data_IF_628544054024
#
_entry.id   IF_628544054024
#
_cell.length_a   1.000
_cell.length_b   1.000
_cell.length_c   1.000
_cell.angle_alpha   90.00
_cell.angle_beta   90.00
_cell.angle_gamma   90.00
#
_symmetry.space_group_name_H-M   'P 1'
#
loop_
_entity.id
_entity.type
_entity.pdbx_description
1 polymer ?
#
# COMPACT_ATOMS: atom_id res chain seq x y z
N UNK A 1 16.29 -1.65 29.84
CA UNK A 1 17.15 -0.74 29.15
C UNK A 1 18.64 -2.19 29.13
N UNK A 2 18.63 -1.82 30.68
CA UNK A 2 19.98 -2.22 31.37
C UNK A 2 20.44 -3.52 30.48
N UNK A 3 19.44 -4.69 30.70
CA UNK A 3 19.09 -6.35 30.25
C UNK A 3 19.62 -6.35 28.80
N UNK A 4 19.22 -5.14 28.23
CA UNK A 4 19.30 -5.52 26.58
C UNK A 4 20.31 -4.61 26.20
N UNK A 5 21.63 -4.29 26.65
CA UNK A 5 22.77 -3.67 26.48
C UNK A 5 23.96 -4.36 25.73
N UNK A 6 23.75 -5.35 25.91
CA UNK A 6 24.95 -6.44 25.08
C UNK A 6 24.09 -6.72 23.58
N UNK A 7 22.90 -7.03 23.93
CA UNK A 7 22.00 -7.37 22.76
C UNK A 7 21.73 -6.56 21.67
N UNK A 8 21.78 -5.00 21.93
CA UNK A 8 21.57 -3.73 21.14
C UNK A 8 22.59 -2.65 21.04
N UNK A 9 23.96 -3.67 21.25
CA UNK A 9 25.68 -2.92 21.24
C UNK A 9 25.04 -1.29 21.47
N UNK A 10 24.40 -1.10 22.93
CA UNK A 10 23.98 0.07 23.51
C UNK A 10 25.30 0.61 24.55
N UNK A 11 25.96 1.62 23.84
CA UNK A 11 26.81 2.52 25.15
C UNK A 11 26.71 2.81 26.19
N UNK A 12 27.43 2.49 27.64
CA UNK A 12 27.19 3.05 28.56
C UNK A 12 26.54 4.39 28.55
N UNK A 13 27.28 5.54 27.63
CA UNK A 13 26.65 7.11 27.81
C UNK A 13 25.64 6.82 27.21
N UNK A 14 25.14 6.10 26.13
CA UNK A 14 23.60 6.09 25.30
C UNK A 14 22.57 5.65 26.77
N UNK A 15 23.15 4.76 27.59
CA UNK A 15 22.40 4.74 28.42
C UNK A 15 21.98 5.85 29.70
N UNK A 16 22.98 6.83 29.99
CA UNK A 16 22.85 7.85 31.13
C UNK A 16 22.70 8.86 30.10
N UNK A 17 21.93 9.22 29.11
CA UNK A 17 21.13 10.60 28.68
C UNK A 17 19.99 10.34 29.23
N UNK A 18 19.50 8.94 28.88
CA UNK A 18 17.71 8.98 29.64
C UNK A 18 17.52 9.25 30.96
N UNK A 19 18.14 9.26 32.11
CA UNK A 19 17.86 9.61 32.84
C UNK A 19 18.15 10.92 33.26
N UNK A 20 19.37 11.46 32.22
CA UNK A 20 19.47 13.10 32.33
C UNK A 20 18.05 13.53 32.24
N UNK A 21 17.33 13.38 31.05
CA UNK A 21 16.40 14.04 30.11
C UNK A 21 14.90 13.87 31.01
N UNK A 22 15.01 12.48 31.83
CA UNK A 22 14.06 11.99 32.95
C UNK A 22 14.43 13.17 34.21
N UNK A 23 15.41 13.20 34.59
CA UNK A 23 15.73 14.61 35.54
C UNK A 23 15.25 16.15 34.66
N UNK A 24 15.60 16.32 33.97
CA UNK A 24 15.42 17.79 33.39
C UNK A 24 13.35 17.99 33.11
N UNK A 25 13.18 16.91 32.68
CA UNK A 25 11.72 17.07 32.41
C UNK A 25 11.23 16.84 34.50
N UNK A 26 11.33 16.25 35.26
CA UNK A 26 10.75 16.33 36.56
C UNK A 26 11.13 17.54 37.18
N UNK A 27 12.06 18.51 37.05
CA UNK A 27 11.95 19.83 37.41
C UNK A 27 11.30 20.92 36.40
N UNK A 28 11.11 20.64 35.84
CA UNK A 28 10.11 21.33 35.37
C UNK A 28 8.60 20.99 35.58
N UNK A 29 8.65 19.57 35.78
CA UNK A 29 7.29 18.94 36.26
C UNK A 29 6.79 19.26 37.47
N UNK A 30 7.73 18.82 38.42
CA UNK A 30 7.06 19.19 39.64
C UNK A 30 6.37 20.45 40.21
N UNK A 31 6.82 21.47 40.01
CA UNK A 31 6.01 23.37 40.39
C UNK A 31 4.71 23.07 40.15
N UNK A 32 4.58 22.51 38.43
CA UNK A 32 3.51 22.49 38.10
C UNK A 32 2.13 20.81 38.78
N UNK A 33 2.96 20.01 39.59
CA UNK A 33 2.00 19.85 40.19
C UNK A 33 1.29 20.04 41.23
N UNK A 34 1.64 20.83 41.98
CA UNK A 34 1.18 21.76 42.75
C UNK A 34 0.40 22.56 42.47
N UNK A 35 -1.50 23.00 42.43
CA UNK A 35 -2.14 24.05 42.33
C UNK A 35 -1.55 25.33 42.40
N UNK A 36 -1.14 25.57 43.49
CA UNK A 36 -0.88 26.63 44.11
C UNK A 36 -0.16 27.39 43.48
N UNK A 37 1.47 26.81 43.00
CA UNK A 37 2.19 27.20 42.12
C UNK A 37 1.83 27.32 40.80
N UNK A 38 0.77 26.28 39.78
CA UNK A 38 0.68 26.06 38.45
C UNK A 38 0.52 27.69 38.17
N UNK A 39 1.31 28.20 37.56
CA UNK A 39 0.66 29.81 36.92
C UNK A 39 0.68 28.99 35.21
N UNK A 40 0.22 29.94 34.32
CA UNK A 40 0.61 30.10 33.12
C UNK A 40 1.64 29.66 32.50
N UNK A 41 3.08 30.80 33.17
CA UNK A 41 4.40 30.46 32.50
C UNK A 41 4.96 29.38 32.61
N UNK A 42 4.74 28.54 33.84
CA UNK A 42 5.29 27.48 34.01
C UNK A 42 4.92 26.16 33.28
N UNK A 43 3.44 26.01 33.14
CA UNK A 43 2.81 25.66 32.24
C UNK A 43 3.13 25.44 30.76
N UNK A 44 3.82 27.11 30.51
CA UNK A 44 4.39 26.93 29.33
C UNK A 44 6.03 26.34 29.12
N UNK A 45 6.69 26.74 30.08
CA UNK A 45 8.13 26.06 30.38
C UNK A 45 7.96 24.34 30.51
N UNK A 46 6.70 23.94 31.03
CA UNK A 46 6.23 22.77 30.88
C UNK A 46 6.29 22.32 29.30
N UNK A 47 5.54 22.41 28.23
CA UNK A 47 5.04 22.41 27.48
C UNK A 47 6.31 22.62 26.64
N UNK A 48 6.88 23.43 26.77
CA UNK A 48 8.25 23.43 25.37
C UNK A 48 9.12 22.51 25.75
N UNK A 49 9.62 22.46 27.18
CA UNK A 49 10.50 21.17 27.77
C UNK A 49 9.93 19.53 27.61
N UNK A 50 8.68 19.67 27.47
CA UNK A 50 7.91 18.44 27.25
C UNK A 50 8.30 17.91 25.40
N UNK A 51 8.01 19.26 24.42
CA UNK A 51 8.57 19.26 22.90
C UNK A 51 9.84 19.04 22.50
N UNK A 52 10.83 19.53 23.45
CA UNK A 52 12.27 19.23 23.64
C UNK A 52 12.81 17.97 23.93
N UNK A 53 12.49 17.22 24.77
CA UNK A 53 12.54 16.05 25.24
C UNK A 53 11.91 14.94 24.76
N UNK A 54 10.67 15.41 23.90
CA UNK A 54 9.91 14.50 23.31
C UNK A 54 10.79 14.30 21.98
N UNK A 55 11.22 15.17 21.18
CA UNK A 55 12.29 15.11 20.04
C UNK A 55 13.74 14.63 20.06
N UNK A 56 14.37 15.04 21.06
CA UNK A 56 15.21 14.08 21.45
C UNK A 56 15.58 12.76 22.07
N UNK A 57 14.35 12.09 22.90
CA UNK A 57 13.89 10.84 22.72
C UNK A 57 13.51 9.99 20.98
N UNK A 58 12.62 10.97 20.69
CA UNK A 58 12.59 10.05 19.05
C UNK A 58 13.85 10.10 18.49
N UNK A 59 14.86 10.57 18.33
CA UNK A 59 16.12 10.81 17.81
C UNK A 59 16.85 10.07 18.37
N UNK A 60 16.64 9.95 19.83
CA UNK A 60 17.71 8.59 20.21
C UNK A 60 16.65 7.37 19.84
N UNK A 61 15.51 6.97 20.26
CA UNK A 61 14.58 5.22 19.26
C UNK A 61 14.89 5.10 17.81
N UNK A 62 15.14 6.26 17.05
CA UNK A 62 15.36 6.24 15.71
C UNK A 62 16.81 5.88 15.23
N UNK A 63 17.75 6.10 15.82
CA UNK A 63 19.06 6.03 15.38
C UNK A 63 19.50 4.61 16.50
N UNK A 64 18.95 4.34 17.51
CA UNK A 64 19.57 3.02 18.59
C UNK A 64 18.74 1.70 18.35
N UNK A 65 17.40 2.37 18.38
CA UNK A 65 16.49 0.82 18.73
C UNK A 65 15.84 0.52 17.40
N UNK A 66 15.16 1.39 16.70
CA UNK A 66 14.06 1.08 15.81
C UNK A 66 14.78 0.13 14.31
N UNK A 67 16.01 0.69 14.01
CA UNK A 67 16.32 -0.10 13.10
C UNK A 67 17.77 -1.39 13.25
N UNK A 68 17.68 -0.97 14.74
CA UNK A 68 19.17 -2.07 15.65
C UNK A 68 18.35 -3.78 14.66
N UNK A 69 19.27 -4.03 14.24
CA UNK A 69 19.55 -5.66 13.65
C UNK A 69 19.20 -6.54 14.87
N UNK A 70 19.53 -6.34 15.98
CA UNK A 70 19.23 -7.08 17.25
C UNK A 70 18.12 -7.04 18.10
N UNK A 71 16.93 -6.11 17.32
CA UNK A 71 15.92 -5.62 18.10
C UNK A 71 14.67 -6.91 17.75
N UNK A 72 14.66 -7.94 18.63
CA UNK A 72 13.20 -8.84 18.24
C UNK A 72 12.12 -7.98 18.46
N UNK A 73 11.03 -8.74 17.44
CA UNK A 73 9.52 -8.59 18.02
C UNK A 73 8.85 -8.51 19.73
N UNK A 74 9.75 -9.54 20.47
CA UNK A 74 9.64 -9.99 21.84
C UNK A 74 10.06 -8.43 22.77
N UNK A 75 11.19 -7.89 22.48
CA UNK A 75 11.59 -6.33 23.32
C UNK A 75 10.83 -5.50 22.66
N UNK A 76 10.41 -5.87 21.31
CA UNK A 76 9.57 -4.31 21.35
C UNK A 76 8.28 -4.26 21.76
N UNK A 77 7.33 -5.13 22.14
CA UNK A 77 6.43 -5.24 22.72
C UNK A 77 7.22 -5.00 24.17
N UNK A 78 7.99 -5.26 25.09
CA UNK A 78 8.55 -5.10 26.00
C UNK A 78 9.20 -3.24 26.21
N UNK A 79 9.24 -2.75 25.22
CA UNK A 79 9.50 -1.37 25.56
C UNK A 79 8.95 -0.62 24.83
N UNK A 80 6.71 -1.25 24.61
CA UNK A 80 5.82 -0.59 24.17
C UNK A 80 6.10 0.09 23.10
N UNK A 81 6.59 -0.83 21.90
CA UNK A 81 7.05 -0.03 20.41
C UNK A 81 6.03 -1.09 19.36
N UNK A 82 5.63 -0.40 18.58
CA UNK A 82 4.62 -1.38 17.47
C UNK A 82 5.64 -2.33 16.97
N UNK A 83 5.17 -3.64 17.11
CA UNK A 83 5.37 -4.82 16.18
C UNK A 83 5.27 -4.83 14.79
N UNK A 84 6.44 -4.97 14.13
CA UNK A 84 6.53 -5.07 12.62
C UNK A 84 5.68 -5.53 12.01
N UNK A 85 4.59 -5.74 10.88
CA UNK A 85 4.42 -6.56 10.50
C UNK A 85 4.69 -6.54 9.55
N UNK A 86 5.16 -7.99 8.86
CA UNK A 86 5.64 -8.13 7.25
C UNK A 86 4.25 -7.67 6.47
N UNK A 87 5.15 -7.79 5.06
CA UNK A 87 4.11 -7.53 4.50
C UNK A 87 3.39 -8.96 3.66
N UNK A 88 1.84 -8.84 3.98
CA UNK A 88 1.67 -10.00 3.12
C UNK A 88 1.37 -9.82 2.02
N UNK A 89 1.89 -11.47 1.36
CA UNK A 89 1.18 -10.81 -0.25
C UNK A 89 0.30 -10.92 -0.75
N UNK A 90 -0.83 -10.19 -1.65
CA UNK A 90 -2.02 -10.10 -2.10
C UNK A 90 -1.67 -11.87 -2.53
N UNK A 91 -3.48 -12.22 -2.60
CA UNK A 91 -3.68 -13.72 -2.94
C UNK A 91 -3.31 -13.41 -4.69
N UNK A 92 -3.78 -15.01 -5.09
CA UNK A 92 -3.89 -14.46 -6.44
C UNK A 92 -5.31 -14.59 -6.75
N UNK A 93 -5.35 -13.37 -7.51
CA UNK A 93 -6.91 -13.90 -7.54
C UNK A 93 -7.69 -14.35 -8.08
N UNK A 94 -8.63 -14.87 -7.29
CA UNK A 94 -9.80 -16.19 -7.26
C UNK A 94 -11.07 -15.91 -8.20
N UNK A 95 -11.46 -14.71 -8.78
CA UNK A 95 -12.47 -13.94 -9.68
C UNK A 95 -11.62 -14.14 -10.72
N UNK A 96 -12.77 -13.95 -12.34
CA UNK A 96 -12.39 -13.53 -13.44
C UNK A 96 -13.16 -12.26 -13.27
N UNK A 97 -12.20 -11.16 -14.28
CA UNK A 97 -13.53 -9.99 -14.75
C UNK A 97 -14.38 -10.45 -15.94
N UNK A 98 -15.59 -8.92 -15.19
CA UNK A 98 -16.41 -9.22 -16.48
C UNK A 98 -15.84 -7.98 -17.13
N UNK A 99 -16.24 -8.01 -18.45
CA UNK A 99 -15.54 -7.39 -19.54
C UNK A 99 -17.05 -6.82 -20.00
N UNK A 100 -17.03 -5.18 -20.37
CA UNK A 100 -18.34 -4.81 -20.68
C UNK A 100 -17.14 -3.97 -22.32
N UNK A 101 -18.01 -3.91 -23.14
CA UNK A 101 -17.11 -3.66 -24.49
C UNK A 101 -18.56 -2.74 -25.09
N UNK A 102 -17.96 -1.63 -24.85
CA UNK A 102 -18.94 -0.13 -25.71
C UNK A 102 -18.45 0.18 -26.83
N UNK A 103 -19.38 0.36 -28.14
CA UNK A 103 -18.61 1.85 -28.78
C UNK A 103 -18.09 2.78 -28.49
N UNK A 104 -17.05 3.45 -28.72
CA UNK A 104 -16.99 4.71 -28.48
C UNK A 104 -17.34 5.78 -29.72
N UNK A 105 -16.57 6.89 -29.76
CA UNK A 105 -16.18 7.44 -30.83
C UNK A 105 -15.35 6.84 -32.32
N UNK A 106 -15.28 7.47 -32.98
CA UNK A 106 -14.76 6.67 -34.46
C UNK A 106 -13.64 5.88 -34.06
N UNK A 107 -13.74 4.32 -34.39
CA UNK A 107 -12.65 3.42 -34.64
C UNK A 107 -12.33 3.68 -33.33
N UNK A 108 -13.42 3.51 -32.03
CA UNK A 108 -12.75 3.30 -30.38
C UNK A 108 -13.69 2.47 -30.17
N UNK A 109 -13.30 1.48 -29.36
CA UNK A 109 -13.39 0.46 -28.24
C UNK A 109 -13.38 0.90 -26.93
N UNK A 110 -14.58 1.07 -25.68
CA UNK A 110 -14.57 1.62 -24.77
C UNK A 110 -14.88 0.22 -24.02
N UNK A 111 -13.52 -0.32 -23.24
CA UNK A 111 -13.99 -1.43 -21.96
C UNK A 111 -13.96 -1.16 -20.90
N UNK A 112 -14.94 -1.04 -20.05
CA UNK A 112 -14.84 -1.53 -18.65
C UNK A 112 -15.05 -2.91 -18.11
N UNK A 113 -14.20 -2.89 -17.12
CA UNK A 113 -14.15 -3.89 -16.19
C UNK A 113 -14.34 -4.07 -14.63
N UNK A 114 -15.45 -5.34 -14.55
CA UNK A 114 -16.19 -5.00 -13.21
C UNK A 114 -15.83 -6.65 -12.76
N UNK A 115 -16.05 -6.73 -11.48
CA UNK A 115 -16.06 -8.10 -10.91
C UNK A 115 -17.42 -8.84 -11.11
N UNK A 116 -18.49 -8.08 -11.13
CA UNK A 116 -19.92 -8.71 -11.43
C UNK A 116 -20.46 -7.62 -12.55
N UNK A 117 -20.97 -8.59 -13.44
CA UNK A 117 -22.14 -7.44 -14.44
C UNK A 117 -22.87 -6.05 -14.05
N UNK A 118 -23.39 -6.48 -13.07
CA UNK A 118 -24.40 -4.91 -12.89
C UNK A 118 -23.12 -4.59 -11.45
N UNK A 119 -22.27 -4.96 -11.30
CA UNK A 119 -21.30 -4.28 -10.23
C UNK A 119 -20.68 -2.89 -10.60
N UNK A 120 -20.15 -2.53 -9.44
CA UNK A 120 -19.52 -1.18 -9.27
C UNK A 120 -18.29 -1.67 -10.43
N UNK A 121 -17.38 -0.31 -11.03
CA UNK A 121 -16.38 -0.40 -11.88
C UNK A 121 -15.43 -0.37 -11.09
N UNK A 122 -14.92 -1.23 -10.18
CA UNK A 122 -13.96 -2.01 -9.07
C UNK A 122 -13.12 -2.73 -9.47
N UNK A 123 -12.20 -2.93 -9.15
CA UNK A 123 -10.95 -4.32 -9.15
C UNK A 123 -11.28 -5.12 -7.54
N UNK A 124 -11.29 -5.81 -7.70
CA UNK A 124 -11.42 -6.73 -6.11
C UNK A 124 -10.53 -6.62 -5.53
N UNK A 125 -10.29 -6.54 -4.36
CA UNK A 125 -8.99 -6.41 -3.16
C UNK A 125 -7.85 -7.33 -3.31
N UNK A 126 -6.78 -6.44 -3.35
CA UNK A 126 -5.84 -7.47 -3.41
C UNK A 126 -5.19 -7.28 -5.16
N UNK A 127 -6.21 -6.96 -6.29
CA UNK A 127 -5.82 -7.40 -7.44
C UNK A 127 -5.39 -5.45 -7.90
N UNK A 128 -3.79 -5.73 -8.15
CA UNK A 128 -3.04 -4.19 -9.21
C UNK A 128 -3.75 -4.17 -10.32
N UNK A 129 -4.21 -4.95 -11.38
CA UNK A 129 -4.37 -4.62 -12.92
C UNK A 129 -5.09 -5.09 -13.37
N UNK A 130 -4.85 -5.02 -14.68
CA UNK A 130 -5.94 -5.96 -15.87
C UNK A 130 -5.11 -6.66 -16.88
N UNK A 131 -4.47 -8.01 -17.17
CA UNK A 131 -3.66 -8.01 -18.67
C UNK A 131 -4.92 -8.67 -19.66
N UNK A 132 -5.08 -7.64 -20.35
CA UNK A 132 -5.90 -7.47 -21.81
C UNK A 132 -5.39 -8.35 -23.04
N UNK A 133 -6.11 -9.12 -23.39
CA UNK A 133 -5.44 -9.36 -24.64
C UNK A 133 -6.84 -9.59 -25.60
N UNK A 134 -6.36 -9.96 -27.03
CA UNK A 134 -6.91 -9.66 -28.22
C UNK A 134 -6.51 -9.98 -29.17
N UNK A 135 -8.01 -10.56 -30.42
CA UNK A 135 -7.73 -11.23 -31.66
C UNK A 135 -8.83 -10.45 -32.38
N UNK A 136 -8.32 -10.19 -33.81
CA UNK A 136 -8.82 -9.91 -34.74
C UNK A 136 -9.67 -11.09 -35.49
N UNK A 137 -11.15 -11.00 -36.29
CA UNK A 137 -11.91 -11.55 -37.02
C UNK A 137 -12.39 -12.70 -36.76
N UNK A 138 -11.36 -13.71 -36.02
CA UNK A 138 -11.60 -14.96 -35.51
C UNK A 138 -11.81 -15.08 -34.33
N UNK A 139 -12.61 -15.78 -33.73
CA UNK A 139 -12.74 -15.80 -32.20
C UNK A 139 -12.33 -16.78 -32.20
N UNK A 140 -11.06 -17.04 -30.64
CA UNK A 140 -10.07 -17.88 -30.60
C UNK A 140 -10.81 -19.33 -29.73
N UNK A 141 -9.99 -20.19 -30.15
CA UNK A 141 -10.57 -21.46 -29.70
C UNK A 141 -9.20 -22.02 -28.43
N UNK A 142 -8.03 -21.48 -28.04
CA UNK A 142 -7.06 -21.38 -27.39
C UNK A 142 -6.63 -20.34 -26.75
N UNK A 143 -6.48 -20.13 -25.58
CA UNK A 143 -5.90 -19.25 -24.59
C UNK A 143 -4.76 -18.57 -25.25
N UNK A 144 -3.93 -19.76 -26.30
CA UNK A 144 -2.85 -19.10 -27.28
C UNK A 144 -3.01 -18.18 -28.31
N UNK A 145 -4.04 -18.28 -28.65
CA UNK A 145 -4.51 -17.51 -30.48
C UNK A 145 -4.74 -16.02 -30.01
N UNK A 146 -4.43 -15.65 -28.43
CA UNK A 146 -4.73 -14.36 -28.21
C UNK A 146 -3.67 -13.47 -28.44
N UNK A 147 -3.08 -12.58 -28.71
CA UNK A 147 -2.40 -11.29 -28.86
C UNK A 147 -2.30 -10.64 -27.74
N UNK A 148 -1.23 -10.56 -26.80
CA UNK A 148 -0.89 -9.70 -25.70
C UNK A 148 -1.18 -7.89 -25.87
N UNK A 149 -2.48 -7.57 -25.53
CA UNK A 149 -2.24 -6.09 -25.99
C UNK A 149 -1.72 -5.06 -24.86
N UNK A 150 -1.99 -5.65 -23.42
CA UNK A 150 -1.23 -4.75 -22.44
C UNK A 150 -1.77 -4.90 -21.21
N UNK A 151 -1.19 -4.45 -20.29
CA UNK A 151 -1.20 -4.40 -18.85
C UNK A 151 -1.84 -3.52 -18.29
N UNK A 152 -2.91 -3.12 -17.33
CA UNK A 152 -3.58 -1.67 -17.42
C UNK A 152 -4.25 -1.70 -15.54
N UNK A 153 -4.09 -0.04 -15.07
CA UNK A 153 -4.18 0.07 -13.41
C UNK A 153 -5.43 0.34 -13.60
N UNK A 154 -6.15 0.96 -14.88
CA UNK A 154 -7.52 1.28 -14.93
C UNK A 154 -8.38 0.50 -15.02
N UNK A 155 -9.72 0.57 -14.48
CA UNK A 155 -10.99 -0.34 -14.65
C UNK A 155 -11.44 0.13 -15.88
N UNK A 156 -11.43 1.58 -17.11
CA UNK A 156 -12.06 1.91 -17.83
C UNK A 156 -10.70 1.59 -18.42
N UNK A 157 -10.65 1.56 -20.40
CA UNK A 157 -9.63 1.87 -21.04
C UNK A 157 -10.58 1.66 -22.52
N UNK A 158 -10.25 2.95 -22.93
CA UNK A 158 -10.12 3.38 -24.59
C UNK A 158 -9.17 2.66 -25.42
N UNK A 159 -9.68 1.59 -26.64
CA UNK A 159 -8.98 0.90 -27.13
C UNK A 159 -9.02 1.79 -28.57
N UNK A 160 -8.38 2.44 -29.31
CA UNK A 160 -8.42 3.09 -30.54
C UNK A 160 -7.75 2.05 -31.78
N UNK A 161 -8.34 2.19 -33.30
CA UNK A 161 -8.46 1.64 -34.33
C UNK A 161 -8.13 2.41 -35.45
N UNK A 162 -7.42 2.05 -36.32
CA UNK A 162 -7.02 3.03 -37.72
C UNK A 162 -8.72 2.85 -38.95
N UNK A 163 -8.50 3.39 -39.67
CA UNK A 163 -9.23 2.95 -40.46
C UNK A 163 -9.27 1.47 -41.56
N UNK A 164 -7.95 1.20 -40.98
CA UNK A 164 -7.64 -0.18 -42.32
C UNK A 164 -8.39 -1.17 -41.01
N UNK A 165 -8.93 -1.16 -40.11
CA UNK A 165 -9.48 -2.12 -38.84
C UNK A 165 -11.03 -1.67 -39.08
N UNK A 166 -11.53 -1.05 -39.57
CA UNK A 166 -13.01 -0.71 -40.44
C UNK A 166 -13.91 -2.30 -40.79
N UNK A 167 -14.43 -2.69 -39.64
CA UNK A 167 -15.51 -3.57 -40.55
C UNK A 167 -14.70 -5.05 -39.74
N UNK A 168 -13.46 -4.96 -39.21
CA UNK A 168 -13.01 -6.16 -38.66
C UNK A 168 -14.01 -6.41 -36.97
N UNK A 169 -13.91 -7.67 -36.86
CA UNK A 169 -14.42 -7.74 -35.19
C UNK A 169 -13.21 -8.35 -34.39
N UNK A 170 -13.26 -7.04 -33.33
CA UNK A 170 -12.58 -7.80 -32.26
C UNK A 170 -12.87 -8.42 -30.99
N UNK A 171 -12.31 -9.72 -30.66
CA UNK A 171 -12.36 -10.53 -29.66
C UNK A 171 -11.49 -9.96 -28.56
N UNK A 172 -11.90 -10.05 -26.98
CA UNK A 172 -11.14 -9.69 -26.29
C UNK A 172 -11.59 -10.61 -25.03
N UNK A 173 -9.87 -10.93 -24.80
CA UNK A 173 -10.10 -11.81 -23.22
C UNK A 173 -9.27 -11.05 -22.09
N UNK A 174 -9.97 -10.96 -20.80
CA UNK A 174 -9.07 -10.44 -19.99
C UNK A 174 -8.57 -11.53 -18.79
N UNK A 175 -8.26 -10.87 -17.93
CA UNK A 175 -7.30 -11.37 -16.39
C UNK A 175 -7.34 -10.55 -15.59
N UNK A 176 -7.54 -10.74 -13.79
CA UNK A 176 -7.08 -9.63 -13.26
C UNK A 176 -5.71 -10.01 -12.64
N UNK A 177 -4.55 -9.65 -12.37
CA UNK A 177 -3.14 -9.28 -11.93
C UNK A 177 -2.99 -9.06 -10.76
N UNK A 178 -2.46 -9.79 -9.85
CA UNK A 178 -1.98 -9.23 -8.28
C UNK A 178 -0.90 -8.50 -7.95
N UNK A 179 -0.10 -7.98 -6.85
CA UNK A 179 0.81 -6.93 -6.98
C UNK A 179 2.02 -7.60 -7.08
N UNK A 180 2.01 -8.95 -7.18
CA UNK A 180 3.05 -10.23 -7.62
C UNK A 180 3.10 -10.42 -9.02
N UNK A 181 1.83 -9.88 -10.04
CA UNK A 181 2.23 -10.16 -11.20
C UNK A 181 1.43 -11.50 -12.09
N UNK A 182 1.03 -12.38 -10.32
CA UNK A 182 0.20 -13.89 -10.41
C UNK A 182 -0.97 -13.71 -11.27
N UNK A 183 -1.86 -14.06 -12.60
CA UNK A 183 -2.96 -14.04 -12.91
C UNK A 183 -4.03 -15.14 -12.31
N UNK A 184 -5.06 -14.07 -12.47
CA UNK A 184 -6.24 -14.72 -12.12
C UNK A 184 -6.94 -15.76 -13.25
N UNK A 185 -8.11 -16.25 -13.15
CA UNK A 185 -8.66 -16.98 -14.16
C UNK A 185 -8.95 -16.06 -15.72
N UNK A 186 -9.49 -16.58 -16.34
CA UNK A 186 -9.76 -15.95 -17.64
C UNK A 186 -11.56 -15.34 -17.68
N UNK A 187 -11.72 -14.08 -18.10
CA UNK A 187 -12.73 -14.06 -18.04
C UNK A 187 -13.74 -14.68 -19.77
N UNK A 188 -15.26 -15.25 -19.79
CA UNK A 188 -15.71 -14.99 -21.27
C UNK A 188 -15.19 -14.59 -22.21
N UNK A 189 -15.22 -14.87 -23.40
CA UNK A 189 -14.72 -13.88 -24.44
C UNK A 189 -15.88 -13.20 -24.86
N UNK A 190 -15.45 -11.36 -25.24
CA UNK A 190 -16.47 -10.86 -25.46
C UNK A 190 -16.01 -10.19 -26.68
N UNK A 191 -16.83 -10.31 -27.40
CA UNK A 191 -16.41 -9.20 -29.35
C UNK A 191 -17.27 -8.42 -29.07
N UNK A 192 -16.69 -7.25 -29.96
CA UNK A 192 -17.50 -6.20 -31.02
C UNK A 192 -16.59 -5.96 -32.42
N UNK A 193 -17.52 -5.32 -33.31
CA UNK A 193 -16.99 -4.87 -34.02
C UNK A 193 -16.86 -3.39 -34.40
N UNK A 194 -15.41 -3.03 -35.29
CA UNK A 194 -14.98 -1.99 -35.46
C UNK A 194 -15.63 -1.24 -36.13
N UNK A 195 -16.30 0.21 -35.78
CA UNK A 195 -17.30 1.48 -36.31
C UNK A 195 -16.82 2.45 -36.14
#
# INVERSE_FOLDING_TARGET
MKKYKDTLNLTDEDLAVIPAWQKEWQEVYLPTANRDNCTLAQIRKKNQKKKEITLKLRAFIRAKLLFNPGMTDGMRIEFDLPVRRPNSPAPVPATDPFVHVAAGDRFAHILTFRTEENGRRNKPHGVRGIRLYRKFNQAPQHNSDLDFFGEFTRSKITVNYTFDDNGKTAFYVARWVNTKGEAGPWNNIVSKSIS
#
